data_IF_487968029875
#
_entry.id   IF_487968029875
#
_cell.length_a   1.000
_cell.length_b   1.000
_cell.length_c   1.000
_cell.angle_alpha   90.00
_cell.angle_beta   90.00
_cell.angle_gamma   90.00
#
_symmetry.space_group_name_H-M   'P 1'
#
loop_
_entity.id
_entity.type
_entity.pdbx_description
1 polymer ?
#
# COMPACT_ATOMS: atom_id res chain seq x y z
N UNK A 1 -38.00 -41.62 -1.38
CA UNK A 1 -36.63 -40.99 -1.55
C UNK A 1 -36.80 -39.51 -0.78
N UNK A 2 -36.10 -39.55 0.06
CA UNK A 2 -36.64 -38.79 1.42
C UNK A 2 -35.58 -37.74 1.02
N UNK A 3 -36.11 -36.25 0.70
CA UNK A 3 -35.16 -34.99 0.56
C UNK A 3 -34.71 -34.93 1.90
N UNK A 4 -33.92 -35.12 2.30
CA UNK A 4 -33.15 -34.37 3.82
C UNK A 4 -32.22 -33.12 3.51
N UNK A 5 -33.52 -32.00 4.02
CA UNK A 5 -32.85 -30.82 4.01
C UNK A 5 -32.32 -30.74 5.23
N UNK A 6 -31.25 -30.68 5.29
CA UNK A 6 -30.16 -29.95 6.36
C UNK A 6 -30.22 -28.92 6.60
N UNK A 7 -31.13 -27.84 7.55
CA UNK A 7 -31.32 -26.39 8.21
C UNK A 7 -29.61 -26.12 8.33
N UNK A 8 -28.91 -25.13 7.53
CA UNK A 8 -27.82 -24.12 7.13
C UNK A 8 -28.12 -23.43 8.35
N UNK A 9 -27.77 -23.98 9.38
CA UNK A 9 -27.36 -22.92 10.54
C UNK A 9 -26.40 -21.80 10.95
N UNK A 10 -26.73 -20.58 10.07
CA UNK A 10 -26.14 -19.61 9.99
C UNK A 10 -25.80 -19.12 11.39
N UNK A 11 -24.33 -19.05 11.93
CA UNK A 11 -24.21 -18.60 13.04
C UNK A 11 -24.59 -16.98 13.03
N UNK A 12 -26.13 -16.38 13.85
CA UNK A 12 -26.28 -15.32 14.01
C UNK A 12 -25.59 -14.69 15.33
N UNK A 13 -24.43 -13.76 14.79
CA UNK A 13 -23.58 -13.01 15.70
C UNK A 13 -24.92 -12.25 16.43
N UNK A 14 -25.28 -12.59 17.90
CA UNK A 14 -26.21 -11.28 18.60
C UNK A 14 -25.40 -10.02 18.45
N UNK A 15 -26.19 -9.37 17.72
CA UNK A 15 -26.05 -7.45 17.73
C UNK A 15 -26.13 -6.27 18.58
N UNK A 16 -26.81 -7.14 20.01
CA UNK A 16 -27.04 -6.98 21.25
C UNK A 16 -25.92 -6.08 22.22
N UNK A 17 -24.52 -6.44 21.36
CA UNK A 17 -23.28 -6.41 22.53
C UNK A 17 -22.18 -5.35 22.02
N UNK A 18 -22.24 -4.72 21.05
CA UNK A 18 -21.85 -3.71 20.30
C UNK A 18 -22.34 -2.22 20.07
N UNK A 19 -21.47 -1.27 21.06
CA UNK A 19 -22.51 -0.08 20.74
C UNK A 19 -22.68 0.18 19.27
N UNK A 20 -23.64 1.10 18.71
CA UNK A 20 -23.86 1.33 17.77
C UNK A 20 -22.76 1.96 16.92
N UNK A 21 -22.07 3.33 17.48
CA UNK A 21 -21.27 4.06 17.20
C UNK A 21 -19.87 3.61 16.85
N UNK A 22 -19.67 1.98 17.84
CA UNK A 22 -18.44 1.49 17.48
C UNK A 22 -18.54 0.75 16.32
N UNK A 23 -19.84 0.38 15.95
CA UNK A 23 -19.61 -0.41 14.68
C UNK A 23 -19.91 0.74 13.58
N UNK A 24 -20.36 1.91 13.32
CA UNK A 24 -20.11 2.95 12.63
C UNK A 24 -18.05 3.35 12.61
N UNK A 25 -17.41 3.41 13.52
CA UNK A 25 -16.06 3.41 13.77
C UNK A 25 -15.54 2.14 12.92
N UNK A 26 -15.99 1.63 13.01
CA UNK A 26 -15.43 0.24 11.87
C UNK A 26 -15.38 0.05 11.18
N UNK A 27 -16.83 0.14 10.94
CA UNK A 27 -17.52 0.54 9.25
C UNK A 27 -16.54 1.45 8.58
N UNK A 28 -16.44 2.36 9.30
CA UNK A 28 -15.72 3.91 8.14
C UNK A 28 -14.16 3.72 8.16
N UNK A 29 -13.70 2.52 9.63
CA UNK A 29 -12.19 2.23 9.12
C UNK A 29 -11.98 1.04 8.41
N UNK A 30 -12.49 -0.10 8.11
CA UNK A 30 -12.69 -1.05 7.11
C UNK A 30 -13.30 -0.81 5.57
N UNK A 31 -13.72 0.62 5.71
CA UNK A 31 -14.07 1.17 4.02
C UNK A 31 -13.03 1.72 3.67
N UNK A 32 -12.20 2.15 4.53
CA UNK A 32 -10.66 3.11 4.72
C UNK A 32 -9.98 1.95 3.50
N UNK A 33 -10.14 0.66 3.60
CA UNK A 33 -9.61 -0.53 3.16
C UNK A 33 -10.31 -0.95 1.31
N UNK A 34 -11.07 -0.46 1.27
CA UNK A 34 -12.24 -0.44 0.26
C UNK A 34 -13.62 -2.01 0.58
N UNK A 35 -13.51 -1.99 1.90
CA UNK A 35 -14.87 -2.97 1.79
C UNK A 35 -16.27 -2.23 1.87
N UNK A 36 -17.10 -2.88 1.06
CA UNK A 36 -18.21 -2.11 0.74
C UNK A 36 -19.37 -3.11 1.49
N UNK A 37 -19.44 -4.20 1.25
CA UNK A 37 -20.42 -5.15 1.67
C UNK A 37 -20.67 -5.46 2.97
N UNK A 38 -22.02 -5.15 3.33
CA UNK A 38 -22.22 -5.58 5.01
C UNK A 38 -21.73 -6.86 5.92
N UNK A 39 -22.14 -8.03 4.70
CA UNK A 39 -21.91 -8.80 5.38
C UNK A 39 -19.89 -9.07 6.04
N UNK A 40 -19.07 -8.37 5.16
CA UNK A 40 -17.53 -8.60 5.49
C UNK A 40 -17.63 -7.35 6.33
N UNK A 41 -18.31 -6.22 6.27
CA UNK A 41 -18.34 -4.93 7.73
C UNK A 41 -18.51 -5.58 8.69
N UNK A 42 -19.56 -6.39 9.02
CA UNK A 42 -20.20 -7.31 10.14
C UNK A 42 -18.99 -8.44 10.69
N UNK A 43 -18.49 -9.32 9.39
CA UNK A 43 -16.98 -10.06 9.88
C UNK A 43 -16.03 -9.56 10.16
N UNK A 44 -15.40 -8.41 9.92
CA UNK A 44 -14.88 -7.82 10.27
C UNK A 44 -14.51 -6.69 11.68
N UNK A 45 -15.82 -6.51 11.90
CA UNK A 45 -16.21 -5.90 13.29
C UNK A 45 -16.15 -7.03 14.06
N UNK A 46 -16.25 -8.31 13.90
CA UNK A 46 -16.26 -9.43 14.70
C UNK A 46 -14.91 -9.94 15.07
N UNK A 47 -14.09 -9.75 13.75
CA UNK A 47 -12.68 -9.98 13.78
C UNK A 47 -11.92 -9.15 14.51
N UNK A 48 -12.14 -7.73 14.34
CA UNK A 48 -11.45 -6.49 14.99
C UNK A 48 -11.73 -6.67 16.75
N UNK A 49 -12.96 -7.15 17.44
CA UNK A 49 -13.36 -7.41 18.24
C UNK A 49 -13.27 -8.44 19.07
N UNK A 50 -13.12 -9.56 18.44
CA UNK A 50 -12.32 -11.09 18.94
C UNK A 50 -11.57 -10.60 20.20
N UNK A 51 -12.24 -11.63 21.33
CA UNK A 51 -11.43 -11.67 22.60
C UNK A 51 -11.11 -10.37 23.32
N UNK A 52 -12.01 -9.85 23.05
CA UNK A 52 -12.34 -8.54 23.60
C UNK A 52 -14.19 -8.91 23.89
N UNK A 53 -14.88 -8.35 25.44
CA UNK A 53 -15.63 -8.42 25.79
C UNK A 53 -16.33 -6.70 25.38
N UNK A 54 -17.16 -7.09 23.85
CA UNK A 54 -17.21 -5.99 23.02
C UNK A 54 -18.36 -4.64 23.86
N UNK A 55 -19.23 -5.27 25.43
CA UNK A 55 -20.06 -4.53 26.03
C UNK A 55 -19.45 -3.48 26.56
N UNK A 56 -18.43 -2.97 26.71
CA UNK A 56 -18.21 -1.58 26.91
C UNK A 56 -16.55 -0.78 26.19
N UNK A 57 -16.48 -1.37 24.81
CA UNK A 57 -15.21 -0.84 24.41
C UNK A 57 -15.83 0.44 23.41
N UNK A 58 -14.92 1.53 23.98
CA UNK A 58 -15.50 2.97 23.18
C UNK A 58 -14.74 2.37 21.67
N UNK A 59 -15.63 3.59 21.21
CA UNK A 59 -15.33 3.15 19.83
C UNK A 59 -13.52 3.87 19.22
N UNK A 60 -13.24 4.42 19.75
CA UNK A 60 -11.35 4.55 19.59
C UNK A 60 -10.80 3.78 19.83
N UNK A 61 -10.90 2.83 21.29
CA UNK A 61 -10.44 1.47 21.36
C UNK A 61 -10.44 0.56 20.29
N UNK A 62 -11.63 0.51 20.36
CA UNK A 62 -12.08 -0.57 18.52
C UNK A 62 -11.58 -0.35 17.65
N UNK A 63 -11.23 0.96 17.10
CA UNK A 63 -10.07 1.42 16.02
C UNK A 63 -8.89 1.00 16.47
N UNK A 64 -8.75 1.47 17.35
CA UNK A 64 -7.09 1.05 17.87
C UNK A 64 -6.61 -0.76 17.84
N UNK A 65 -7.98 -1.30 18.36
CA UNK A 65 -7.51 -2.55 17.95
C UNK A 65 -7.95 -3.07 16.20
N UNK A 66 -8.38 -2.54 15.77
CA UNK A 66 -8.60 -3.10 14.48
C UNK A 66 -7.19 -2.54 13.36
N UNK A 67 -6.94 -1.28 14.12
CA UNK A 67 -5.17 -0.75 13.30
C UNK A 67 -4.22 -2.13 14.11
N UNK A 68 -4.97 -2.37 14.64
CA UNK A 68 -3.21 -3.08 15.51
C UNK A 68 -3.51 -4.55 14.52
N UNK A 69 -4.39 -4.93 14.79
CA UNK A 69 -4.67 -6.28 13.96
C UNK A 69 -4.07 -6.01 12.65
N UNK A 70 -4.81 -5.45 11.81
CA UNK A 70 -4.33 -5.18 10.58
C UNK A 70 -2.86 -5.01 10.26
N UNK A 71 -2.21 -4.18 11.36
CA UNK A 71 -1.04 -4.20 11.11
C UNK A 71 -0.21 -5.57 11.32
N UNK A 72 -0.70 -6.17 12.36
CA UNK A 72 -0.09 -7.51 12.57
C UNK A 72 -0.27 -7.96 11.37
N UNK A 73 -1.04 -7.89 10.94
CA UNK A 73 -1.73 -9.02 9.58
C UNK A 73 -0.60 -8.62 8.00
N UNK A 74 -0.88 -7.45 8.50
CA UNK A 74 0.81 -6.62 6.87
C UNK A 74 1.99 -7.00 7.14
N UNK A 75 2.58 -6.98 8.55
CA UNK A 75 3.84 -7.75 8.86
C UNK A 75 4.12 -9.21 8.31
N UNK A 76 3.13 -9.82 8.55
CA UNK A 76 3.32 -11.50 8.26
C UNK A 76 2.92 -11.60 6.88
N UNK A 77 2.22 -10.72 6.04
CA UNK A 77 1.89 -10.98 4.72
C UNK A 77 3.24 -10.19 3.67
N UNK A 78 3.57 -9.03 4.53
CA UNK A 78 4.31 -8.59 3.65
C UNK A 78 6.10 -9.25 3.92
N UNK A 79 6.07 -9.85 5.05
CA UNK A 79 7.14 -10.19 5.57
C UNK A 79 8.39 -9.30 5.82
N UNK A 80 7.41 -7.86 6.25
CA UNK A 80 8.66 -6.98 6.71
C UNK A 80 8.52 -6.89 8.10
N UNK A 81 9.50 -7.06 8.61
CA UNK A 81 9.93 -7.04 9.95
C UNK A 81 10.38 -5.46 10.30
N UNK A 82 9.22 -4.96 11.20
CA UNK A 82 9.54 -3.58 11.71
C UNK A 82 10.23 -2.61 10.61
N UNK A 83 9.23 -2.13 9.63
CA UNK A 83 9.13 -0.70 9.44
C UNK A 83 8.16 0.02 10.37
N UNK A 84 9.28 0.93 10.97
CA UNK A 84 8.61 1.66 12.49
C UNK A 84 7.11 2.00 12.30
N UNK A 85 6.49 1.76 13.60
CA UNK A 85 5.27 2.28 14.01
C UNK A 85 4.77 2.95 13.07
N UNK A 86 3.37 2.55 12.74
CA UNK A 86 2.34 3.28 12.28
C UNK A 86 2.81 3.65 10.45
N UNK A 87 3.91 3.73 9.74
CA UNK A 87 4.02 3.81 8.56
C UNK A 87 4.19 2.27 8.03
N UNK A 88 4.03 1.27 8.48
CA UNK A 88 3.55 -0.02 7.62
C UNK A 88 2.00 0.11 7.52
N UNK A 89 0.94 0.49 8.30
CA UNK A 89 -0.27 0.66 8.22
C UNK A 89 -0.78 1.54 6.73
N UNK A 90 -0.26 2.73 6.94
CA UNK A 90 -0.35 3.70 5.68
C UNK A 90 -0.42 3.01 3.85
N UNK A 91 0.96 2.59 4.34
CA UNK A 91 1.76 1.83 3.05
C UNK A 91 1.24 0.79 2.66
N UNK A 92 0.95 -0.28 3.97
CA UNK A 92 0.10 -1.59 3.63
C UNK A 92 -1.56 -1.18 2.82
N UNK A 93 -1.99 -0.09 3.73
CA UNK A 93 -3.37 0.27 3.12
C UNK A 93 -3.51 0.61 1.45
N UNK A 94 -2.16 1.33 1.67
CA UNK A 94 -2.46 2.11 -0.16
C UNK A 94 -2.06 0.51 -0.65
N UNK A 95 -1.21 -0.06 -0.63
CA UNK A 95 -0.48 -1.37 -1.39
C UNK A 95 -2.41 -2.34 -1.44
N UNK A 96 -2.71 -2.65 -0.58
CA UNK A 96 -4.09 -3.36 -0.40
C UNK A 96 -5.40 -2.44 -1.31
N UNK A 97 -5.35 -1.65 -1.29
CA UNK A 97 -6.28 -0.67 -2.45
C UNK A 97 -6.38 -0.72 -3.44
N UNK A 98 -4.33 -0.83 -4.02
CA UNK A 98 -3.99 -0.78 -5.14
C UNK A 98 -3.96 -2.01 -5.49
N UNK A 99 -4.12 -3.21 -5.04
CA UNK A 99 -4.21 -5.12 -5.00
C UNK A 99 -5.70 -5.12 -5.51
N UNK A 100 -6.72 -4.37 -5.23
CA UNK A 100 -8.03 -4.96 -5.32
C UNK A 100 -8.21 -5.68 -3.91
N UNK A 101 -7.46 -5.52 -2.92
CA UNK A 101 -7.54 -7.00 -2.17
C UNK A 101 -9.33 -7.60 -1.33
N UNK A 102 -9.73 -5.72 -1.16
CA UNK A 102 -11.09 -6.20 -0.75
C UNK A 102 -12.22 -7.11 -1.40
N UNK A 103 -12.12 -7.26 -2.82
CA UNK A 103 -12.54 -8.03 -3.73
C UNK A 103 -12.75 -9.58 -3.07
N UNK A 104 -11.40 -10.24 -2.10
CA UNK A 104 -11.57 -11.19 -1.84
C UNK A 104 -12.95 -11.56 -0.72
N UNK A 105 -13.35 -10.45 0.25
CA UNK A 105 -14.36 -10.29 1.33
C UNK A 105 -13.45 -10.58 2.44
N UNK A 106 -14.01 -10.41 3.72
CA UNK A 106 -13.67 -10.53 4.80
C UNK A 106 -12.86 -11.58 5.18
N UNK A 107 -13.15 -12.40 4.28
CA UNK A 107 -12.10 -13.96 4.30
C UNK A 107 -10.86 -13.81 4.18
N UNK A 108 -10.09 -13.10 3.41
CA UNK A 108 -8.53 -12.84 3.46
C UNK A 108 -8.10 -12.35 4.67
N UNK A 109 -8.51 -11.69 5.40
CA UNK A 109 -8.39 -10.85 6.84
C UNK A 109 -8.25 -12.24 8.06
N UNK A 110 -9.50 -13.20 7.67
CA UNK A 110 -10.02 -13.76 8.88
C UNK A 110 -9.36 -15.44 8.84
N UNK A 111 -9.08 -15.62 7.44
CA UNK A 111 -8.20 -16.78 7.36
C UNK A 111 -6.46 -16.69 7.36
N UNK A 112 -5.88 -17.97 8.11
CA UNK A 112 -4.54 -18.00 8.11
C UNK A 112 -3.68 -18.27 6.85
N UNK A 113 -4.19 -18.10 5.59
CA UNK A 113 -3.59 -18.28 4.60
C UNK A 113 -4.06 -16.93 3.38
N UNK A 114 -3.16 -16.46 2.91
CA UNK A 114 -3.46 -15.36 1.82
C UNK A 114 -3.23 -16.38 0.64
N UNK A 115 -4.48 -15.90 0.01
CA UNK A 115 -4.47 -16.64 -1.52
C UNK A 115 -3.06 -15.42 -2.08
N UNK A 116 -2.72 -16.80 -3.07
CA UNK A 116 -0.99 -16.73 -3.42
C UNK A 116 -1.06 -15.25 -5.08
N UNK A 117 -1.93 -15.18 -5.56
CA UNK A 117 -2.39 -13.59 -5.80
C UNK A 117 -2.32 -12.62 -5.16
N UNK A 118 -3.50 -12.59 -4.50
CA UNK A 118 -3.19 -11.33 -3.72
C UNK A 118 -2.16 -11.06 -3.39
N UNK A 119 -1.26 -12.20 -2.36
CA UNK A 119 0.02 -11.91 -1.94
C UNK A 119 1.09 -11.63 -2.75
N UNK A 120 0.86 -11.96 -4.24
CA UNK A 120 2.18 -10.96 -5.08
C UNK A 120 1.53 -9.75 -5.28
N UNK A 121 0.38 -9.43 -5.77
CA UNK A 121 -0.30 -8.35 -5.97
C UNK A 121 0.14 -7.27 -5.11
N UNK A 122 0.22 -7.80 -3.52
CA UNK A 122 0.91 -6.71 -2.47
C UNK A 122 1.94 -6.60 -2.25
N UNK A 123 2.67 -7.30 -2.57
CA UNK A 123 4.49 -7.20 -2.83
C UNK A 123 4.34 -6.11 -3.95
N UNK A 124 3.79 -6.53 -5.36
CA UNK A 124 3.59 -5.64 -6.25
C UNK A 124 3.62 -4.16 -6.30
N UNK A 125 2.39 -3.67 -5.50
CA UNK A 125 2.22 -2.33 -4.95
C UNK A 125 2.56 -1.84 -3.55
N UNK A 126 3.48 -2.78 -2.72
CA UNK A 126 3.91 -1.88 -1.72
C UNK A 126 5.29 -1.04 -2.21
N UNK A 127 5.08 0.12 -1.93
CA UNK A 127 6.31 1.02 -2.36
C UNK A 127 7.43 1.24 -2.08
N UNK A 128 8.51 0.42 -2.51
CA UNK A 128 9.79 -0.14 -2.24
C UNK A 128 10.26 1.23 -2.03
N UNK A 129 11.73 1.38 -0.53
CA UNK A 129 11.58 2.56 -0.31
C UNK A 129 13.05 3.35 -0.83
N UNK A 130 12.95 4.23 -1.04
CA UNK A 130 13.51 5.28 -2.21
C UNK A 130 14.90 5.44 -1.49
N UNK A 131 16.02 4.98 -2.79
CA UNK A 131 17.26 4.33 -2.20
C UNK A 131 18.28 5.71 -1.11
N UNK A 132 18.86 5.79 0.06
CA UNK A 132 19.21 6.66 0.29
C UNK A 132 19.71 7.30 -0.67
N UNK A 133 19.90 8.96 -0.17
CA UNK A 133 20.49 9.75 -1.09
C UNK A 133 21.50 9.39 -0.62
N UNK A 134 22.90 8.90 -0.99
CA UNK A 134 24.40 9.18 -1.03
C UNK A 134 24.52 10.29 -1.75
N UNK A 135 25.17 11.27 -1.06
CA UNK A 135 25.87 12.79 -1.10
C UNK A 135 27.18 11.92 -2.15
N UNK A 136 26.39 11.93 -3.63
CA UNK A 136 27.92 11.69 -4.42
C UNK A 136 27.88 13.31 -4.92
N UNK A 137 29.39 13.12 -5.04
CA UNK A 137 29.99 14.28 -5.53
C UNK A 137 29.68 14.52 -6.81
N UNK A 138 29.12 15.63 -7.81
CA UNK A 138 28.86 15.58 -8.85
C UNK A 138 30.38 15.66 -9.54
N UNK A 139 30.84 14.57 -10.75
CA UNK A 139 31.98 14.57 -11.09
C UNK A 139 32.57 16.00 -11.83
N UNK A 140 32.94 16.73 -11.70
CA UNK A 140 33.25 18.09 -12.52
C UNK A 140 32.77 17.64 -14.20
N UNK A 141 31.83 18.27 -14.70
CA UNK A 141 31.14 17.82 -16.26
C UNK A 141 31.84 19.19 -16.56
N UNK A 142 33.28 18.42 -16.92
CA UNK A 142 34.21 19.17 -18.33
C UNK A 142 32.73 20.10 -19.11
N UNK A 143 31.76 20.94 -19.19
CA UNK A 143 31.53 21.11 -20.28
C UNK A 143 32.28 21.77 -21.17
N UNK A 144 32.94 21.01 -22.43
CA UNK A 144 33.01 21.31 -23.52
C UNK A 144 32.71 22.29 -24.15
N UNK A 145 32.48 23.62 -23.88
CA UNK A 145 31.70 24.63 -24.58
C UNK A 145 31.60 24.66 -25.99
N UNK A 146 32.64 24.32 -26.80
CA UNK A 146 32.97 24.12 -28.14
C UNK A 146 33.30 23.46 -29.33
N UNK A 147 32.79 22.23 -29.46
CA UNK A 147 33.32 21.81 -30.74
C UNK A 147 33.11 22.33 -31.47
N UNK A 148 31.60 23.16 -32.20
CA UNK A 148 31.38 23.83 -33.12
C UNK A 148 31.83 25.04 -33.16
N UNK A 149 32.22 25.89 -32.35
CA UNK A 149 33.30 27.14 -32.41
C UNK A 149 34.59 26.51 -33.34
N UNK A 150 35.26 25.92 -32.88
CA UNK A 150 36.19 25.65 -33.56
C UNK A 150 36.06 25.04 -35.22
N UNK A 151 34.78 24.07 -35.53
CA UNK A 151 34.14 24.21 -37.06
C UNK A 151 34.04 25.08 -37.48
N UNK A 152 33.39 26.27 -37.15
CA UNK A 152 33.17 27.99 -37.55
C UNK A 152 34.17 28.12 -37.91
N UNK A 153 35.24 28.35 -36.83
CA UNK A 153 36.47 29.41 -37.02
C UNK A 153 37.18 28.60 -37.86
N UNK A 154 37.48 27.36 -38.65
CA UNK A 154 38.38 26.70 -39.68
C UNK A 154 37.06 26.92 -41.13
N UNK A 155 36.17 27.04 -40.69
CA UNK A 155 35.05 27.41 -41.51
C UNK A 155 35.30 28.87 -42.70
N UNK A 156 35.46 29.88 -41.33
CA UNK A 156 35.29 31.29 -41.29
C UNK A 156 36.99 31.71 -42.19
N UNK A 157 37.96 30.81 -41.29
CA UNK A 157 39.47 30.72 -41.90
C UNK A 157 39.55 30.15 -43.69
N UNK A 158 38.92 29.16 -44.03
CA UNK A 158 38.86 28.20 -45.34
C UNK A 158 38.59 29.79 -46.59
N UNK A 159 37.88 30.50 -45.56
CA UNK A 159 37.01 31.74 -46.95
C UNK A 159 37.99 33.18 -47.04
N UNK A 160 39.34 32.73 -46.72
CA UNK A 160 40.20 33.75 -47.22
C UNK A 160 41.45 33.31 -47.72
N UNK A 161 41.29 32.95 -49.00
CA UNK A 161 42.46 33.02 -50.07
C UNK A 161 43.23 34.38 -49.99
N UNK A 162 44.84 34.16 -49.77
CA UNK A 162 45.65 34.76 -50.35
C UNK A 162 45.74 35.97 -49.93
N UNK A 163 45.76 36.53 -48.73
CA UNK A 163 45.92 38.75 -48.34
C UNK A 163 47.85 37.78 -48.75
N UNK A 164 48.71 38.05 -49.37
CA UNK A 164 49.94 37.73 -50.63
C UNK A 164 50.92 38.34 -49.26
N UNK A 165 51.63 37.60 -48.51
CA UNK A 165 53.21 38.29 -48.06
C UNK A 165 53.61 38.27 -48.85
N UNK A 166 53.57 39.83 -49.74
CA UNK A 166 55.04 40.09 -50.39
C UNK A 166 55.51 40.98 -49.51
N UNK A 167 57.12 40.66 -49.47
CA UNK A 167 58.55 40.78 -48.53
C UNK A 167 58.02 42.29 -48.05
#
# INVERSE_FOLDING_TARGET
MDSVTTPNTRPSVPTDWVHPETCVALDAFFRGFGFEAAEDLAALAAWALEGVTASNVKPQAAVALARARMETWLTRVLDMDAVGEGRLLTRGRAAFVLSDGARFGASVLTRDAVPRELYRALRAAVPVPTPAQVATQMPEQQLVLWPLGERLRRWLRAGQPDMSVSR
#
